data_IF_406267398065
#
_entry.id   IF_406267398065
#
_cell.length_a   1.000
_cell.length_b   1.000
_cell.length_c   1.000
_cell.angle_alpha   90.00
_cell.angle_beta   90.00
_cell.angle_gamma   90.00
#
_symmetry.space_group_name_H-M   'P 1'
#
loop_
_entity.id
_entity.type
_entity.pdbx_description
1 polymer ?
#
# COMPACT_ATOMS: atom_id res chain seq x y z
N UNK A 1 -3.34 5.97 37.04
CA UNK A 1 -3.75 4.89 35.54
C UNK A 1 -3.40 5.97 34.71
N UNK A 2 -4.03 7.20 34.60
CA UNK A 2 -4.14 8.25 32.92
C UNK A 2 -2.40 8.19 32.33
N UNK A 3 -1.15 8.57 33.11
CA UNK A 3 -0.01 8.47 33.24
C UNK A 3 0.85 7.62 32.08
N UNK A 4 0.16 6.42 32.94
CA UNK A 4 0.97 5.19 32.14
C UNK A 4 0.63 4.89 30.88
N UNK A 5 -1.06 4.64 31.06
CA UNK A 5 -1.64 4.06 29.42
C UNK A 5 -1.20 5.34 28.68
N UNK A 6 -1.23 6.71 29.01
CA UNK A 6 -0.94 7.79 27.82
C UNK A 6 0.73 7.86 27.36
N UNK A 7 1.66 7.24 28.01
CA UNK A 7 2.85 6.97 27.83
C UNK A 7 2.97 5.70 27.18
N UNK A 8 2.50 4.62 26.91
CA UNK A 8 2.05 3.58 26.21
C UNK A 8 1.52 3.82 24.76
N UNK A 9 0.30 4.53 25.04
CA UNK A 9 0.01 4.90 23.22
C UNK A 9 0.83 5.43 22.68
N UNK A 10 1.21 6.77 23.35
CA UNK A 10 2.33 7.60 22.68
C UNK A 10 3.83 6.62 21.95
N UNK A 11 4.07 6.06 22.71
CA UNK A 11 5.23 4.43 22.20
C UNK A 11 4.85 3.54 21.13
N UNK A 12 3.75 3.73 21.39
CA UNK A 12 2.80 2.22 20.27
C UNK A 12 2.78 3.42 18.86
N UNK A 13 2.31 5.36 19.42
CA UNK A 13 1.91 5.16 18.18
C UNK A 13 3.51 5.95 17.24
N UNK A 14 4.60 6.05 18.03
CA UNK A 14 5.66 5.94 17.40
C UNK A 14 6.37 5.19 16.70
N UNK A 15 5.99 4.01 17.32
CA UNK A 15 6.94 2.93 16.75
C UNK A 15 5.81 2.39 15.37
N UNK A 16 4.95 2.29 15.17
CA UNK A 16 3.69 2.09 14.05
C UNK A 16 4.04 3.44 13.11
N UNK A 17 4.45 4.78 13.21
CA UNK A 17 4.39 5.59 12.46
C UNK A 17 6.42 5.38 11.56
N UNK A 18 6.95 4.74 12.29
CA UNK A 18 8.65 4.14 12.01
C UNK A 18 8.28 3.30 11.07
N UNK A 19 7.31 2.20 11.87
CA UNK A 19 7.50 1.18 11.05
C UNK A 19 6.47 0.86 9.49
N UNK A 20 5.43 1.71 9.80
CA UNK A 20 5.00 2.12 8.28
C UNK A 20 5.37 3.20 7.48
N UNK A 21 6.52 3.89 7.86
CA UNK A 21 7.52 4.62 7.23
C UNK A 21 8.49 3.57 6.19
N UNK A 22 8.95 2.59 6.90
CA UNK A 22 9.74 1.50 6.30
C UNK A 22 9.18 0.89 5.66
N UNK A 23 7.62 0.37 5.76
CA UNK A 23 6.96 -0.55 4.63
C UNK A 23 6.62 0.57 3.62
N UNK A 24 6.63 2.11 3.90
CA UNK A 24 6.21 2.31 2.61
C UNK A 24 7.65 2.60 1.59
N UNK A 25 8.74 2.41 2.33
CA UNK A 25 10.14 2.01 1.54
C UNK A 25 10.05 1.07 0.70
N UNK A 26 9.56 -0.12 1.30
CA UNK A 26 9.73 -1.51 0.86
C UNK A 26 8.62 -1.77 -0.47
N UNK A 27 7.55 -0.92 -0.03
CA UNK A 27 6.78 -1.13 -0.95
C UNK A 27 7.06 -0.02 -2.07
N UNK A 28 7.38 1.38 -2.01
CA UNK A 28 8.20 1.52 -3.22
C UNK A 28 9.26 0.99 -4.09
N UNK A 29 9.75 0.06 -3.31
CA UNK A 29 11.03 -0.31 -3.91
C UNK A 29 10.79 -1.42 -4.61
N UNK A 30 9.91 -2.21 -4.05
CA UNK A 30 8.75 -3.32 -5.06
C UNK A 30 7.81 -2.70 -5.95
N UNK A 31 7.23 -2.11 -6.08
CA UNK A 31 6.23 -1.61 -7.58
C UNK A 31 7.27 -0.87 -8.00
N UNK A 32 7.97 -0.29 -7.76
CA UNK A 32 9.52 0.47 -8.70
C UNK A 32 10.23 -0.38 -9.51
N UNK A 33 10.29 -1.88 -8.90
CA UNK A 33 11.17 -2.89 -9.69
C UNK A 33 10.23 -3.85 -10.63
N UNK A 34 9.20 -3.69 -10.48
CA UNK A 34 8.20 -4.21 -11.92
C UNK A 34 8.85 -3.86 -13.00
N UNK A 35 8.86 -4.88 -13.89
CA UNK A 35 9.27 -4.96 -15.52
C UNK A 35 9.04 -4.00 -16.37
N UNK A 36 7.81 -3.40 -16.46
CA UNK A 36 7.18 -2.16 -17.00
C UNK A 36 7.98 -0.94 -16.67
N UNK A 37 8.57 -0.69 -15.62
CA UNK A 37 8.61 0.25 -14.77
C UNK A 37 10.86 0.35 -15.12
N UNK A 38 10.99 -1.19 -15.18
CA UNK A 38 12.37 -1.19 -15.79
C UNK A 38 12.47 -1.32 -16.41
N UNK A 39 11.95 -2.15 -17.56
CA UNK A 39 12.41 -1.84 -18.76
C UNK A 39 12.83 -0.61 -19.57
N UNK A 40 11.83 0.05 -19.38
CA UNK A 40 12.21 1.61 -20.52
C UNK A 40 12.85 2.30 -19.72
N UNK A 41 13.40 2.02 -17.97
CA UNK A 41 14.48 2.89 -17.82
C UNK A 41 15.61 2.48 -18.10
N UNK A 42 15.63 0.97 -17.85
CA UNK A 42 17.24 0.15 -18.37
C UNK A 42 17.52 0.61 -20.22
N UNK A 43 16.33 0.59 -21.41
CA UNK A 43 16.62 0.87 -22.04
C UNK A 43 17.25 2.48 -22.42
N UNK A 44 16.63 3.43 -21.97
CA UNK A 44 17.14 4.70 -21.94
C UNK A 44 18.35 4.92 -21.07
N UNK A 45 18.57 4.16 -20.06
CA UNK A 45 20.25 4.31 -19.43
C UNK A 45 21.14 3.06 -20.01
N UNK A 46 20.61 2.27 -21.21
CA UNK A 46 22.00 1.35 -21.82
C UNK A 46 22.30 2.36 -22.99
N UNK A 47 21.26 3.26 -23.61
CA UNK A 47 22.07 4.53 -24.19
C UNK A 47 23.20 4.88 -23.60
N UNK A 48 22.69 5.57 -22.62
CA UNK A 48 24.27 6.35 -22.11
C UNK A 48 25.27 5.25 -22.29
N UNK A 49 24.76 3.98 -21.53
CA UNK A 49 25.98 3.36 -20.64
C UNK A 49 26.92 2.53 -21.91
N UNK A 50 26.29 2.69 -23.64
CA UNK A 50 26.84 1.68 -24.42
C UNK A 50 27.62 3.18 -24.98
N UNK A 51 27.33 3.95 -25.07
CA UNK A 51 28.34 5.45 -25.19
C UNK A 51 29.68 5.40 -24.22
N UNK A 52 29.42 4.99 -22.81
CA UNK A 52 30.48 4.95 -22.06
C UNK A 52 31.52 3.88 -21.93
N UNK A 53 31.11 2.51 -22.36
CA UNK A 53 31.27 1.59 -21.54
C UNK A 53 32.36 0.46 -22.71
N UNK A 54 32.85 0.70 -23.90
CA UNK A 54 33.30 0.00 -24.95
C UNK A 54 32.84 -0.76 -25.32
N UNK A 55 31.42 -1.48 -24.44
CA UNK A 55 30.56 -2.69 -25.00
C UNK A 55 29.86 -2.09 -26.57
N UNK A 56 29.56 -0.59 -27.01
CA UNK A 56 29.49 -0.40 -28.27
C UNK A 56 30.62 -0.79 -28.94
N UNK A 57 31.50 -0.38 -28.77
CA UNK A 57 32.83 -0.96 -29.96
C UNK A 57 32.73 -1.94 -29.91
N UNK A 58 32.62 -3.23 -28.94
CA UNK A 58 32.71 -4.72 -29.54
C UNK A 58 31.60 -5.00 -30.16
N UNK A 59 30.15 -4.46 -30.32
CA UNK A 59 29.14 -4.67 -30.91
C UNK A 59 28.96 -4.03 -32.48
N UNK A 60 29.78 -2.98 -32.32
CA UNK A 60 30.03 -2.03 -33.99
C UNK A 60 31.45 -2.58 -34.39
N UNK A 61 31.99 -3.33 -33.89
CA UNK A 61 33.68 -3.94 -34.83
C UNK A 61 32.82 -5.48 -35.16
N UNK A 62 31.93 -5.81 -34.77
CA UNK A 62 31.45 -7.45 -35.42
C UNK A 62 30.25 -7.08 -35.67
N UNK A 63 29.96 -5.54 -36.33
CA UNK A 63 28.26 -5.60 -36.90
C UNK A 63 29.01 -5.69 -38.17
N UNK A 64 30.32 -4.62 -38.81
CA UNK A 64 30.26 -4.51 -40.49
C UNK A 64 30.56 -6.04 -40.60
N UNK A 65 31.00 -7.13 -40.08
CA UNK A 65 31.44 -8.12 -40.41
C UNK A 65 30.23 -9.23 -40.83
N UNK A 66 29.59 -8.86 -39.83
CA UNK A 66 27.82 -9.50 -39.58
C UNK A 66 27.29 -9.44 -40.56
N UNK A 67 26.90 -7.64 -41.46
CA UNK A 67 25.98 -7.19 -41.83
C UNK A 67 26.39 -8.17 -43.81
N UNK A 68 28.17 -8.20 -43.40
CA UNK A 68 28.74 -8.85 -44.98
C UNK A 68 28.07 -10.54 -44.87
N UNK A 69 27.69 -10.79 -44.16
CA UNK A 69 27.27 -12.26 -43.88
C UNK A 69 25.63 -12.05 -44.16
N UNK A 70 25.35 -11.54 -43.61
CA UNK A 70 23.44 -11.25 -43.98
C UNK A 70 22.93 -11.18 -45.49
N UNK A 71 24.29 -10.13 -45.98
CA UNK A 71 23.86 -9.60 -47.49
C UNK A 71 24.31 -10.75 -48.70
N UNK A 72 24.83 -11.88 -48.12
CA UNK A 72 24.79 -13.11 -48.91
C UNK A 72 23.99 -13.66 -48.65
N UNK A 73 22.97 -13.99 -47.62
CA UNK A 73 21.49 -14.55 -47.76
C UNK A 73 21.78 -16.08 -46.86
N UNK A 74 22.86 -16.27 -46.92
CA UNK A 74 23.19 -17.65 -45.93
C UNK A 74 22.09 -17.99 -44.85
N UNK A 75 22.03 -16.80 -43.97
CA UNK A 75 21.37 -16.69 -42.69
C UNK A 75 20.35 -15.62 -42.13
N UNK A 76 19.59 -16.22 -41.49
CA UNK A 76 18.27 -15.45 -41.03
C UNK A 76 18.85 -14.77 -39.83
N UNK A 77 19.66 -15.53 -39.12
CA UNK A 77 19.94 -14.05 -37.45
C UNK A 77 20.98 -14.96 -37.19
N UNK A 78 22.27 -13.86 -36.64
CA UNK A 78 23.56 -13.84 -36.18
C UNK A 78 23.87 -14.09 -34.75
N UNK A 79 24.38 -14.72 -34.19
CA UNK A 79 24.42 -15.09 -32.80
C UNK A 79 25.36 -13.54 -32.14
N UNK A 80 25.41 -12.37 -31.23
CA UNK A 80 25.96 -11.42 -30.59
C UNK A 80 26.16 -11.50 -28.92
N UNK A 81 27.61 -12.11 -29.47
CA UNK A 81 27.70 -12.64 -27.12
C UNK A 81 27.63 -11.54 -26.59
N UNK A 82 26.71 -11.30 -25.98
CA UNK A 82 27.10 -10.24 -24.91
C UNK A 82 27.30 -10.45 -23.52
N UNK A 83 28.25 -10.29 -22.78
CA UNK A 83 29.07 -10.79 -21.76
C UNK A 83 29.00 -12.61 -21.66
N UNK A 84 27.86 -13.00 -21.33
CA UNK A 84 28.14 -14.63 -21.38
C UNK A 84 26.91 -15.31 -22.39
N UNK A 85 26.13 -14.33 -22.76
CA UNK A 85 24.89 -14.48 -23.01
C UNK A 85 24.51 -14.69 -24.44
N UNK A 86 23.95 -15.27 -25.45
CA UNK A 86 24.41 -15.18 -27.06
C UNK A 86 22.68 -14.74 -27.46
N UNK A 87 23.12 -13.85 -28.13
CA UNK A 87 21.48 -12.84 -28.65
C UNK A 87 21.32 -13.03 -30.43
N UNK A 88 20.60 -13.66 -30.50
CA UNK A 88 20.39 -13.77 -32.04
C UNK A 88 20.02 -12.74 -32.58
N UNK A 89 20.61 -12.14 -33.24
CA UNK A 89 19.72 -10.77 -34.21
C UNK A 89 19.68 -10.92 -35.39
N UNK A 90 18.38 -10.93 -36.05
CA UNK A 90 17.89 -10.84 -37.44
C UNK A 90 18.44 -9.81 -38.14
N UNK A 91 18.95 -10.75 -39.19
CA UNK A 91 19.40 -9.82 -40.21
C UNK A 91 18.59 -8.71 -40.85
N UNK A 92 17.05 -8.87 -40.81
CA UNK A 92 16.25 -8.07 -41.01
C UNK A 92 16.80 -6.59 -40.18
N UNK A 93 17.19 -6.59 -38.67
CA UNK A 93 17.72 -5.41 -37.63
C UNK A 93 18.97 -5.40 -38.29
N UNK A 94 20.03 -6.00 -38.39
CA UNK A 94 21.39 -5.94 -38.61
C UNK A 94 21.62 -5.28 -40.16
N UNK A 95 20.80 -5.38 -41.10
CA UNK A 95 20.87 -4.78 -42.43
C UNK A 95 20.24 -2.82 -42.51
N UNK A 96 19.56 -2.85 -41.39
CA UNK A 96 18.95 -1.33 -41.22
C UNK A 96 20.22 -0.48 -40.73
N UNK A 97 20.71 -0.62 -39.56
CA UNK A 97 21.79 0.04 -38.87
C UNK A 97 22.47 -0.31 -37.70
N UNK A 98 23.65 0.46 -37.35
CA UNK A 98 24.42 -0.42 -36.12
C UNK A 98 23.74 0.02 -34.95
N UNK A 99 22.51 1.09 -34.92
CA UNK A 99 21.78 1.86 -33.46
C UNK A 99 20.73 0.60 -33.39
N UNK A 100 19.78 0.21 -34.61
CA UNK A 100 18.42 -0.78 -34.50
C UNK A 100 19.55 -2.20 -33.24
N UNK A 101 20.85 -2.42 -34.29
CA UNK A 101 21.28 -3.71 -33.44
C UNK A 101 21.50 -3.60 -31.66
N UNK A 102 22.02 -2.50 -31.60
CA UNK A 102 22.50 -1.88 -29.84
C UNK A 102 21.00 -1.99 -29.54
N UNK A 103 20.24 -1.41 -30.15
CA UNK A 103 18.70 -1.31 -29.24
C UNK A 103 17.85 -2.83 -28.82
N UNK A 104 18.16 -3.77 -30.53
CA UNK A 104 17.26 -4.95 -30.58
C UNK A 104 18.03 -5.46 -29.12
N UNK A 105 19.78 -5.67 -29.17
CA UNK A 105 20.20 -6.62 -28.58
C UNK A 105 20.06 -6.07 -27.10
N UNK A 106 20.14 -4.50 -26.45
CA UNK A 106 19.28 -4.43 -24.96
C UNK A 106 18.32 -4.55 -25.07
N UNK A 107 17.31 -4.77 -25.36
CA UNK A 107 15.75 -4.88 -25.53
C UNK A 107 15.85 -6.85 -25.08
N UNK A 108 16.73 -7.67 -26.31
CA UNK A 108 16.43 -9.11 -25.61
C UNK A 108 17.58 -9.41 -24.17
N UNK A 109 18.36 -8.47 -23.91
CA UNK A 109 19.19 -8.76 -22.65
C UNK A 109 18.29 -8.22 -21.46
N UNK A 110 17.35 -7.23 -21.42
CA UNK A 110 16.43 -6.37 -20.31
C UNK A 110 16.10 -8.12 -19.94
N UNK A 111 15.18 -8.62 -19.77
CA UNK A 111 13.95 -9.89 -19.28
C UNK A 111 14.97 -11.01 -19.43
N UNK A 112 16.68 -11.45 -20.02
CA UNK A 112 17.30 -12.82 -19.58
C UNK A 112 17.83 -12.09 -18.02
N UNK A 113 18.08 -10.74 -17.47
CA UNK A 113 18.90 -10.15 -16.34
C UNK A 113 17.99 -9.52 -15.62
N UNK A 114 16.77 -9.48 -16.26
CA UNK A 114 15.79 -9.02 -14.87
C UNK A 114 15.09 -10.71 -14.28
N UNK A 115 15.19 -11.66 -15.06
CA UNK A 115 14.39 -13.26 -14.39
C UNK A 115 15.83 -13.89 -14.69
N UNK A 116 17.22 -13.48 -14.47
CA UNK A 116 17.82 -14.53 -13.94
C UNK A 116 17.73 -15.07 -12.74
N UNK A 117 17.70 -16.59 -12.48
CA UNK A 117 17.89 -17.05 -11.20
C UNK A 117 19.68 -17.03 -10.72
N UNK A 118 19.31 -16.30 -9.75
CA UNK A 118 20.51 -15.76 -8.70
C UNK A 118 20.73 -17.30 -7.51
N UNK A 119 22.02 -18.22 -8.27
CA UNK A 119 22.18 -18.74 -6.80
C UNK A 119 22.93 -18.08 -5.52
N UNK A 120 22.23 -17.12 -4.85
CA UNK A 120 22.48 -16.63 -3.58
C UNK A 120 21.37 -15.77 -3.28
N UNK A 121 21.73 -15.65 -1.99
CA UNK A 121 20.35 -14.50 -1.60
C UNK A 121 20.20 -12.99 -1.53
N UNK A 122 19.99 -12.62 -1.64
CA UNK A 122 19.98 -10.87 -2.19
C UNK A 122 21.04 -10.33 -1.86
N UNK A 123 21.01 -10.45 -0.40
CA UNK A 123 21.97 -9.41 -0.01
C UNK A 123 23.42 -9.92 -0.12
N UNK A 124 23.42 -11.28 -0.45
CA UNK A 124 24.96 -11.78 -0.86
C UNK A 124 24.95 -11.77 -2.12
N UNK A 125 24.27 -11.90 -3.04
CA UNK A 125 24.56 -11.00 -4.61
C UNK A 125 24.98 -10.05 -4.77
N UNK A 126 24.60 -8.45 -3.97
CA UNK A 126 24.95 -7.19 -3.40
C UNK A 126 26.56 -7.26 -3.44
N UNK A 127 26.44 -7.92 -2.19
CA UNK A 127 27.82 -7.38 -1.11
C UNK A 127 28.98 -8.15 -1.21
N UNK A 128 28.74 -9.34 -1.72
CA UNK A 128 29.61 -10.79 -1.84
C UNK A 128 29.99 -10.97 -3.25
N UNK A 129 28.90 -11.22 -4.00
CA UNK A 129 29.04 -11.68 -5.47
C UNK A 129 29.82 -9.90 -6.59
N UNK A 130 29.00 -9.12 -6.28
CA UNK A 130 29.30 -8.24 -6.81
C UNK A 130 28.25 -7.99 -7.99
N UNK A 131 27.28 -8.66 -8.05
CA UNK A 131 26.60 -8.50 -9.22
C UNK A 131 25.30 -7.83 -9.29
N UNK A 132 25.82 -6.77 -9.67
CA UNK A 132 24.77 -5.49 -9.37
C UNK A 132 23.50 -5.07 -10.04
N UNK A 133 23.51 -5.89 -11.57
CA UNK A 133 22.08 -6.46 -11.71
C UNK A 133 21.01 -6.89 -11.22
N UNK A 134 21.30 -7.85 -10.21
CA UNK A 134 20.46 -8.42 -9.03
C UNK A 134 20.02 -6.94 -8.56
N UNK A 135 20.43 -5.80 -8.33
CA UNK A 135 19.71 -4.84 -7.78
C UNK A 135 18.36 -4.71 -7.95
N UNK A 136 17.89 -4.62 -9.47
CA UNK A 136 17.26 -4.00 -10.73
C UNK A 136 16.56 -5.97 -11.18
N UNK A 137 16.53 -6.81 -10.58
CA UNK A 137 15.52 -8.10 -11.09
C UNK A 137 14.45 -8.14 -10.32
N UNK A 138 14.02 -9.42 -10.55
CA UNK A 138 12.51 -9.75 -10.19
C UNK A 138 13.15 -10.37 -9.02
N UNK A 139 14.21 -11.08 -8.29
CA UNK A 139 14.55 -11.04 -7.38
C UNK A 139 14.35 -10.28 -6.31
N UNK A 140 15.30 -8.96 -6.54
CA UNK A 140 15.14 -7.82 -5.98
C UNK A 140 13.55 -7.59 -5.24
N UNK A 141 12.62 -7.11 -6.50
CA UNK A 141 11.52 -7.16 -6.18
C UNK A 141 10.78 -8.08 -5.35
N UNK A 142 10.66 -9.49 -5.38
CA UNK A 142 10.83 -10.34 -4.53
C UNK A 142 10.86 -10.21 -3.46
N UNK A 143 12.08 -9.81 -3.28
CA UNK A 143 13.11 -9.35 -1.62
C UNK A 143 12.31 -8.38 -1.04
N UNK A 144 12.13 -6.99 -1.84
CA UNK A 144 11.24 -5.57 -1.14
C UNK A 144 9.73 -6.88 -0.92
N UNK A 145 9.02 -7.04 -1.48
CA UNK A 145 7.78 -7.44 -1.54
C UNK A 145 7.57 -8.38 -0.10
N UNK A 146 8.65 -8.97 -0.27
CA UNK A 146 8.64 -10.20 1.07
C UNK A 146 9.04 -9.14 2.56
N UNK A 147 9.40 -8.33 2.48
CA UNK A 147 10.46 -7.09 3.64
C UNK A 147 9.08 -6.73 3.75
N UNK A 148 8.18 -6.31 2.73
CA UNK A 148 7.06 -5.39 3.20
C UNK A 148 5.59 -6.04 3.66
N UNK A 149 5.71 -7.16 3.59
CA UNK A 149 4.41 -8.07 4.46
C UNK A 149 4.57 -8.57 5.17
N UNK A 150 6.37 -8.84 5.55
CA UNK A 150 6.45 -8.75 7.06
C UNK A 150 6.52 -7.67 7.81
N UNK A 151 6.91 -6.41 7.62
CA UNK A 151 6.80 -4.86 8.42
C UNK A 151 5.24 -4.54 8.23
N UNK A 152 4.08 -4.99 7.40
CA UNK A 152 3.27 -4.86 7.85
C UNK A 152 1.62 -5.88 8.70
N UNK A 153 2.76 -6.81 9.01
CA UNK A 153 2.52 -7.62 9.89
C UNK A 153 2.73 -7.02 11.13
N UNK A 154 3.88 -6.99 11.91
CA UNK A 154 4.02 -6.00 12.71
C UNK A 154 3.55 -4.81 13.17
N UNK A 155 3.20 -4.40 11.88
CA UNK A 155 2.39 -2.32 11.93
C UNK A 155 0.62 -2.73 11.91
N UNK A 156 0.26 -4.23 11.71
CA UNK A 156 -1.09 -4.85 12.23
C UNK A 156 -1.10 -5.29 13.83
N UNK A 157 0.23 -5.92 14.36
CA UNK A 157 -0.18 -6.42 15.78
C UNK A 157 0.52 -5.14 16.35
N UNK A 158 1.15 -3.74 16.34
CA UNK A 158 1.03 -2.95 16.37
C UNK A 158 -0.27 -2.09 17.27
N UNK A 159 -0.86 -1.90 15.68
CA UNK A 159 -1.95 -1.21 15.66
C UNK A 159 -3.26 -2.12 16.90
N UNK A 160 -2.64 -3.43 16.43
CA UNK A 160 -4.04 -4.27 17.52
C UNK A 160 -3.44 -3.65 19.13
N UNK A 161 -2.32 -3.66 19.56
CA UNK A 161 -2.11 -3.67 20.85
C UNK A 161 -2.74 -1.77 21.08
N UNK A 162 -2.46 -0.98 19.78
CA UNK A 162 -2.88 0.38 19.99
C UNK A 162 -4.38 0.43 20.50
N UNK A 163 -4.77 -0.30 19.69
CA UNK A 163 -6.33 -0.25 19.57
C UNK A 163 -7.21 -0.56 21.27
N UNK A 164 -6.25 -1.86 21.97
CA UNK A 164 -6.80 -1.84 23.10
C UNK A 164 -6.27 -1.25 23.85
N UNK A 165 -5.34 -0.46 24.11
CA UNK A 165 -4.68 0.88 24.98
C UNK A 165 -5.33 1.85 25.21
N UNK A 166 -6.02 2.44 23.68
CA UNK A 166 -6.31 3.71 23.73
C UNK A 166 -8.10 3.08 24.82
N UNK A 167 -8.42 4.45 24.98
CA UNK A 167 -9.93 5.08 25.73
C UNK A 167 -10.61 4.59 24.98
N UNK A 168 -10.78 5.11 23.80
CA UNK A 168 -12.46 5.28 23.44
C UNK A 168 -11.44 4.58 21.89
N UNK A 169 -11.97 3.73 21.55
CA UNK A 169 -11.85 3.02 20.04
C UNK A 169 -11.86 3.51 19.04
N UNK A 170 -13.26 4.19 18.57
CA UNK A 170 -13.00 5.61 17.51
C UNK A 170 -11.40 6.49 17.59
N UNK A 171 -10.99 6.30 18.40
CA UNK A 171 -9.49 7.75 18.51
C UNK A 171 -8.64 6.46 18.26
N UNK A 172 -8.09 5.66 18.30
CA UNK A 172 -7.31 4.21 17.37
C UNK A 172 -7.45 4.71 15.74
N UNK A 173 -8.47 4.25 15.52
CA UNK A 173 -8.76 4.51 13.93
C UNK A 173 -8.30 5.79 13.54
N UNK A 174 -8.82 6.91 14.58
CA UNK A 174 -8.70 8.03 13.44
C UNK A 174 -6.94 8.68 13.96
N UNK A 175 -6.38 8.34 15.19
CA UNK A 175 -4.97 7.89 15.41
C UNK A 175 -4.34 7.41 14.27
N UNK A 176 -4.83 6.63 14.14
CA UNK A 176 -3.89 5.30 13.44
C UNK A 176 -4.03 5.47 11.70
N UNK A 177 -5.17 6.50 11.53
CA UNK A 177 -5.21 6.88 10.23
C UNK A 177 -4.28 7.84 9.70
N UNK A 178 -4.55 9.34 10.80
CA UNK A 178 -3.52 10.57 10.75
C UNK A 178 -1.89 9.78 10.82
N UNK A 179 -1.97 8.76 11.31
CA UNK A 179 0.18 7.96 11.35
C UNK A 179 0.12 7.51 9.63
N UNK A 180 -0.96 6.67 9.49
CA UNK A 180 -0.77 6.21 8.03
C UNK A 180 -0.47 7.89 7.13
N UNK A 181 -1.15 8.28 7.27
CA UNK A 181 -0.87 9.77 6.59
C UNK A 181 -0.05 10.43 6.69
N UNK A 182 0.65 10.70 7.80
CA UNK A 182 1.95 11.54 8.00
C UNK A 182 2.74 10.47 7.85
N UNK A 183 3.18 9.23 8.02
CA UNK A 183 4.21 8.44 7.20
C UNK A 183 4.30 8.30 5.89
N UNK A 184 3.36 8.69 4.67
CA UNK A 184 3.75 8.96 3.86
C UNK A 184 4.18 10.30 2.96
N UNK A 185 3.95 11.30 3.88
CA UNK A 185 4.62 12.53 3.52
C UNK A 185 6.17 12.37 2.42
N UNK A 186 6.99 12.06 3.40
CA UNK A 186 8.52 11.93 2.94
C UNK A 186 8.45 11.40 1.23
N UNK A 187 7.52 10.33 1.14
CA UNK A 187 7.16 9.62 -0.26
C UNK A 187 6.74 10.98 -1.19
N UNK A 188 5.74 11.86 -1.55
CA UNK A 188 6.01 13.37 -2.02
C UNK A 188 7.03 13.67 -2.22
N UNK A 189 8.21 13.71 -1.32
CA UNK A 189 9.44 14.64 -1.73
C UNK A 189 10.43 13.86 -2.03
N UNK A 190 10.35 12.72 -2.45
CA UNK A 190 11.70 11.69 -2.53
C UNK A 190 12.72 12.41 -2.71
N UNK A 191 12.96 13.19 -3.59
CA UNK A 191 13.88 13.88 -3.66
C UNK A 191 15.50 14.18 -2.36
N UNK A 192 14.44 14.99 -1.31
CA UNK A 192 15.10 14.71 0.02
C UNK A 192 15.60 13.16 0.74
N UNK A 193 15.15 12.41 0.41
CA UNK A 193 14.98 11.21 1.16
C UNK A 193 16.66 10.26 0.02
N UNK A 194 16.62 11.03 -1.15
CA UNK A 194 17.65 10.17 -2.19
C UNK A 194 18.81 10.86 -1.58
N UNK A 195 18.87 12.19 -0.87
CA UNK A 195 20.04 12.85 -0.07
C UNK A 195 20.62 12.28 1.01
N UNK A 196 19.55 11.16 1.88
CA UNK A 196 20.17 10.44 2.93
C UNK A 196 21.17 9.35 2.61
N UNK A 197 20.85 8.64 1.36
CA UNK A 197 21.46 7.80 0.64
C UNK A 197 22.60 8.25 1.08
N UNK A 198 23.50 6.82 1.08
CA UNK A 198 24.70 6.79 0.91
C UNK A 198 25.71 6.80 -0.38
N UNK A 199 26.63 7.07 -0.54
CA UNK A 199 27.43 7.13 -1.68
C UNK A 199 27.29 6.00 -2.84
N UNK A 200 27.47 4.78 -2.16
CA UNK A 200 27.61 3.60 -2.94
C UNK A 200 26.45 3.38 -3.53
N UNK A 201 25.75 3.63 -3.44
CA UNK A 201 24.43 3.65 -4.65
C UNK A 201 24.86 4.55 -6.11
N UNK A 202 25.33 3.42 -7.04
CA UNK A 202 25.46 4.16 -8.24
C UNK A 202 24.27 5.24 -8.66
N UNK A 203 25.12 6.62 -8.56
CA UNK A 203 23.40 7.65 -8.49
C UNK A 203 22.75 7.51 -9.89
N UNK A 204 23.48 7.18 -10.67
CA UNK A 204 22.22 6.51 -12.09
C UNK A 204 21.17 5.92 -12.19
N UNK A 205 21.12 4.51 -11.45
CA UNK A 205 20.49 3.91 -11.28
C UNK A 205 19.53 4.06 -9.76
N UNK A 206 19.91 4.96 -8.72
CA UNK A 206 18.70 5.39 -8.10
C UNK A 206 17.38 5.84 -8.15
N UNK A 207 17.12 6.60 -8.84
CA UNK A 207 15.95 7.42 -9.39
C UNK A 207 15.03 6.25 -9.53
N UNK A 208 15.66 4.65 -10.08
CA UNK A 208 14.75 3.50 -10.97
C UNK A 208 13.79 2.89 -9.27
N UNK A 209 14.45 3.08 -8.17
CA UNK A 209 13.78 2.43 -7.07
C UNK A 209 13.00 3.46 -6.58
N UNK A 210 12.85 4.58 -7.58
CA UNK A 210 11.66 5.35 -6.44
C UNK A 210 10.66 6.18 -7.57
N UNK A 211 10.55 5.05 -8.67
CA UNK A 211 9.48 5.85 -9.72
C UNK A 211 8.10 5.82 -8.90
N UNK A 212 7.78 4.91 -8.42
CA UNK A 212 6.18 4.55 -8.14
C UNK A 212 6.40 5.11 -6.19
N UNK A 213 6.75 5.72 -6.23
CA UNK A 213 6.86 6.84 -4.62
C UNK A 213 5.63 7.84 -4.64
N UNK A 214 5.34 8.12 -5.63
CA UNK A 214 4.11 9.30 -5.82
C UNK A 214 2.90 8.41 -5.71
N UNK A 215 2.75 6.94 -6.46
CA UNK A 215 2.08 6.07 -6.23
C UNK A 215 1.19 5.44 -4.99
N UNK A 216 2.72 5.47 -4.25
CA UNK A 216 2.41 4.51 -2.64
C UNK A 216 1.89 5.64 -1.50
N UNK A 217 2.57 6.96 -2.21
CA UNK A 217 2.05 8.11 -1.24
C UNK A 217 0.30 8.08 -1.52
N UNK A 218 0.18 8.13 -2.58
CA UNK A 218 -1.74 8.41 -2.78
C UNK A 218 -2.22 7.13 -2.28
N UNK A 219 -2.02 5.71 -2.28
CA UNK A 219 -2.53 4.66 -1.74
C UNK A 219 -2.48 4.53 -0.37
N UNK A 220 -1.31 5.56 0.44
CA UNK A 220 -1.30 5.64 1.78
C UNK A 220 -2.55 6.45 2.28
N UNK A 221 -2.44 7.48 1.39
CA UNK A 221 -3.60 8.59 1.68
C UNK A 221 -4.79 8.05 1.73
N UNK A 222 -5.09 7.32 0.94
CA UNK A 222 -6.48 6.76 0.34
C UNK A 222 -6.86 5.80 1.43
N UNK A 223 -5.68 4.94 1.99
CA UNK A 223 -6.24 3.94 3.30
C UNK A 223 -6.15 5.14 4.61
N UNK A 224 -4.87 5.83 4.95
CA UNK A 224 -5.61 6.88 5.74
C UNK A 224 -6.52 7.49 6.17
N UNK A 225 -7.52 7.68 4.93
CA UNK A 225 -8.91 8.66 4.86
C UNK A 225 -9.81 7.65 5.27
N UNK A 226 -9.29 6.14 4.56
CA UNK A 226 -10.64 5.23 4.88
C UNK A 226 -10.81 4.98 6.24
N UNK A 227 -9.48 4.80 7.27
CA UNK A 227 -9.25 4.86 8.62
C UNK A 227 -10.08 5.93 9.53
N UNK A 228 -9.97 6.70 8.77
CA UNK A 228 -10.22 8.08 9.72
C UNK A 228 -11.53 7.77 9.70
N UNK A 229 -12.40 8.15 8.40
CA UNK A 229 -13.69 7.47 8.27
C UNK A 229 -14.56 6.70 9.37
N UNK A 230 -14.02 5.68 8.87
CA UNK A 230 -14.14 4.59 9.82
C UNK A 230 -14.05 4.44 11.40
N UNK A 231 -13.34 5.64 11.93
CA UNK A 231 -12.91 5.97 13.61
C UNK A 231 -14.40 7.33 12.95
N UNK A 232 -14.91 7.77 12.74
CA UNK A 232 -15.60 9.21 12.78
C UNK A 232 -17.05 7.93 12.41
N UNK A 233 -17.11 6.92 11.61
CA UNK A 233 -18.32 6.51 11.57
C UNK A 233 -18.88 5.74 12.88
N UNK A 234 -17.71 5.13 13.37
CA UNK A 234 -17.90 4.74 14.53
C UNK A 234 -17.85 5.59 16.19
N UNK A 235 -17.70 6.30 16.20
CA UNK A 235 -18.11 7.47 17.04
C UNK A 235 -19.75 8.34 16.80
N UNK A 236 -20.25 8.23 15.86
CA UNK A 236 -21.64 8.26 15.42
C UNK A 236 -22.45 7.49 15.73
N UNK A 237 -21.66 6.00 15.56
CA UNK A 237 -22.85 5.13 15.68
C UNK A 237 -22.70 4.88 17.69
N UNK A 238 -21.87 5.14 18.53
CA UNK A 238 -22.00 5.33 20.09
C UNK A 238 -22.87 6.39 20.57
N UNK A 239 -22.83 7.21 19.56
CA UNK A 239 -23.78 8.59 19.76
C UNK A 239 -25.37 8.27 19.81
N UNK A 240 -25.53 7.27 18.64
CA UNK A 240 -26.91 6.88 18.44
C UNK A 240 -27.24 6.14 19.34
N UNK A 241 -26.73 5.07 19.72
CA UNK A 241 -26.98 4.31 21.08
C UNK A 241 -27.26 5.06 21.91
N UNK A 242 -26.77 6.10 22.70
CA UNK A 242 -26.45 6.64 23.73
C UNK A 242 -27.98 8.00 23.60
N UNK A 243 -27.93 8.51 22.33
CA UNK A 243 -29.21 9.42 21.85
C UNK A 243 -31.13 8.38 22.06
N UNK A 244 -30.25 7.08 21.56
CA UNK A 244 -32.06 6.05 21.78
C UNK A 244 -31.90 5.99 23.34
N UNK A 245 -31.16 5.70 23.87
CA UNK A 245 -31.01 5.70 25.31
C UNK A 245 -31.69 6.81 26.45
N UNK A 246 -31.28 7.88 25.74
CA UNK A 246 -31.74 9.30 26.51
C UNK A 246 -32.84 9.17 25.79
N UNK A 247 -33.69 9.21 24.75
CA UNK A 247 -34.91 9.59 24.19
C UNK A 247 -36.09 8.48 25.02
N UNK A 248 -35.36 6.95 25.47
CA UNK A 248 -35.99 5.92 25.89
C UNK A 248 -36.48 6.30 27.24
N UNK A 249 -35.22 7.08 28.13
CA UNK A 249 -35.34 7.45 29.33
C UNK A 249 -36.48 8.98 29.90
N UNK A 250 -36.75 9.73 28.84
CA UNK A 250 -37.27 10.99 28.79
C UNK A 250 -38.58 10.27 28.84
N UNK A 251 -39.19 9.67 27.09
CA UNK A 251 -40.12 9.13 27.18
C UNK A 251 -40.60 8.19 28.34
N UNK A 252 -39.93 7.23 28.87
CA UNK A 252 -40.39 6.34 30.10
C UNK A 252 -40.94 7.67 31.54
N UNK A 253 -40.53 8.46 31.76
CA UNK A 253 -40.92 9.33 32.92
C UNK A 253 -42.13 10.27 32.81
N UNK A 254 -42.29 10.47 31.44
CA UNK A 254 -44.22 11.14 31.11
C UNK A 254 -44.90 9.80 30.71
N UNK A 255 -44.91 8.56 30.83
CA UNK A 255 -45.66 7.53 30.34
C UNK A 255 -45.76 7.27 32.12
N UNK A 256 -45.20 7.09 33.60
CA UNK A 256 -45.78 6.55 34.56
C UNK A 256 -46.20 7.84 35.58
N UNK A 257 -46.23 9.13 35.06
CA UNK A 257 -46.98 10.49 35.97
C UNK A 257 -47.73 10.83 35.74
N UNK A 258 -49.01 10.49 34.17
CA UNK A 258 -50.01 10.75 34.62
C UNK A 258 -50.92 9.52 34.74
N UNK A 259 -51.19 8.95 35.43
CA UNK A 259 -52.31 7.97 35.94
C UNK A 259 -52.59 7.97 37.75
N UNK A 260 -52.43 9.45 37.84
CA UNK A 260 -52.89 9.39 39.35
C UNK A 260 -53.89 8.88 39.89
N UNK A 261 -53.59 8.02 40.71
CA UNK A 261 -55.18 6.65 41.11
C UNK A 261 -56.00 7.20 41.95
N UNK A 262 -56.45 9.01 41.80
CA UNK A 262 -57.47 9.49 41.87
C UNK A 262 -58.28 9.94 40.65
N UNK A 263 -58.04 9.68 39.58
CA UNK A 263 -58.65 9.57 38.34
C UNK A 263 -59.54 8.73 37.98
N UNK A 264 -58.34 7.34 37.82
CA UNK A 264 -59.02 5.92 37.64
C UNK A 264 -59.77 5.68 38.88
N UNK A 265 -59.88 6.21 40.26
CA UNK A 265 -60.98 5.91 41.26
C UNK A 265 -62.26 6.35 40.57
N UNK A 266 -62.10 7.59 40.00
CA UNK A 266 -63.20 8.35 39.66
C UNK A 266 -64.02 7.86 38.19
N UNK A 267 -63.11 7.13 37.28
CA UNK A 267 -63.70 6.84 36.09
C UNK A 267 -64.35 5.20 36.32
N UNK A 268 -63.71 4.50 37.27
CA UNK A 268 -64.29 3.33 37.69
C UNK A 268 -65.55 3.22 38.49
N UNK A 269 -65.40 4.61 39.50
CA UNK A 269 -66.47 4.98 40.44
C UNK A 269 -68.16 5.12 39.27
N UNK A 270 -67.61 5.85 38.50
CA UNK A 270 -69.37 6.09 37.91
C UNK A 270 -69.63 5.20 36.73
N UNK A 271 -68.55 4.27 36.19
CA UNK A 271 -69.18 3.18 35.55
C UNK A 271 -69.96 1.88 36.66
N UNK A 272 -69.37 2.41 37.28
CA UNK A 272 -70.52 0.72 38.53
C UNK A 272 -71.86 1.85 39.08
N UNK A 273 -71.65 3.09 39.01
CA UNK A 273 -73.26 3.31 39.52
C UNK A 273 -73.70 3.37 38.36
N UNK A 274 -73.07 3.94 37.04
CA UNK A 274 -74.17 3.64 35.93
C UNK A 274 -75.05 1.97 35.67
N UNK A 275 -74.05 0.93 35.97
CA UNK A 275 -74.55 -0.40 35.90
C UNK A 275 -75.68 -0.71 37.36
N UNK A 276 -75.48 -0.25 38.52
CA UNK A 276 -76.35 -0.53 39.52
C UNK A 276 -77.78 0.51 39.66
N UNK A 277 -77.27 1.36 38.44
CA UNK A 277 -78.86 2.16 37.99
C UNK A 277 -79.36 1.48 36.78
N UNK A 278 -79.14 0.55 35.62
CA UNK A 278 -79.75 -0.47 35.15
C UNK A 278 -80.39 -1.23 35.54
N UNK A 279 -79.67 -1.99 36.50
CA UNK A 279 -80.21 -3.46 37.44
C UNK A 279 -81.17 -2.78 38.32
N UNK A 280 -81.51 -1.56 38.67
CA UNK A 280 -82.54 -1.30 40.03
C UNK A 280 -83.87 -0.53 38.84
N UNK A 281 -83.39 -0.60 37.30
CA UNK A 281 -84.97 -0.20 36.62
C UNK A 281 -85.02 -2.13 36.15
N UNK A 282 -84.46 -2.83 35.97
CA UNK A 282 -85.32 -3.79 35.38
C UNK A 282 -85.69 -4.72 36.84
N UNK A 283 -85.04 -4.64 37.97
CA UNK A 283 -85.86 -5.46 39.14
C UNK A 283 -87.30 -4.40 39.39
N UNK A 284 -87.69 -3.32 38.78
CA UNK A 284 -88.81 -2.44 39.62
C UNK A 284 -89.70 -3.03 38.38
N UNK A 285 -89.65 -4.00 37.27
CA UNK A 285 -90.67 -4.28 36.05
C UNK A 285 -91.24 -5.52 35.94
N UNK A 286 -91.19 -5.97 37.26
CA UNK A 286 -91.30 -7.67 37.45
C UNK A 286 -92.18 -7.39 38.79
#
# INVERSE_FOLDING_TARGET
MGFIRSGVVFILAIALFLDLFVGNLFLTLNLSLEYDQVSPYIQNLSEDFAMSSGSKALILQNYETKKILCQKGDQVSLDFTFDTEKIAVPCEVINKDGKSVIEFVINESIPIYYYKDYNCTFIECIQTKGESLALISEKAKTYWEKKFYSVALISLIIFVLLFIFVKEKHSAFILSGIIVIFSAIPFRQITWLLSLLPEFLPFKITPIFFTKAADVFMIMIILGIILISLGIGIKFFDLGIKLNELIKSIFKKDLTQELTKEEVKEIAGEKVKEELKKEKKKSKKN
#
